data_IF_422975459549
#
_entry.id   IF_422975459549
#
_cell.length_a   1.000
_cell.length_b   1.000
_cell.length_c   1.000
_cell.angle_alpha   90.00
_cell.angle_beta   90.00
_cell.angle_gamma   90.00
#
_symmetry.space_group_name_H-M   'P 1'
#
loop_
_entity.id
_entity.type
_entity.pdbx_description
1 polymer ?
#
# COMPACT_ATOMS: atom_id res chain seq x y z
N UNK A 1 -15.72 11.07 21.57
CA UNK A 1 -15.15 9.70 22.49
C UNK A 1 -14.26 9.37 22.16
N UNK A 2 -13.02 9.22 23.26
CA UNK A 2 -11.81 8.75 22.62
C UNK A 2 -11.76 7.06 22.76
N UNK A 3 -11.20 6.87 21.46
CA UNK A 3 -10.96 5.29 21.33
C UNK A 3 -9.80 4.93 21.76
N UNK A 4 -10.43 3.61 22.57
CA UNK A 4 -9.10 2.97 23.26
C UNK A 4 -7.65 2.60 22.40
N UNK A 5 -6.65 3.03 23.31
CA UNK A 5 -5.00 3.19 22.71
C UNK A 5 -5.31 1.27 21.96
N UNK A 6 -5.62 0.93 22.59
CA UNK A 6 -5.21 -0.85 22.05
C UNK A 6 -5.11 -1.13 20.57
N UNK A 7 -7.04 -0.45 20.13
CA UNK A 7 -7.14 0.13 19.21
C UNK A 7 -6.24 0.72 17.70
N UNK A 8 -5.61 1.50 18.29
CA UNK A 8 -4.65 2.21 17.07
C UNK A 8 -3.40 0.99 17.07
N UNK A 9 -3.16 0.93 17.97
CA UNK A 9 -1.72 -0.18 18.10
C UNK A 9 -2.29 -1.42 17.26
N UNK A 10 -3.16 -1.93 17.22
CA UNK A 10 -3.72 -3.25 16.52
C UNK A 10 -3.71 -2.37 15.10
N UNK A 11 -4.79 -1.04 14.74
CA UNK A 11 -4.28 -0.40 13.39
C UNK A 11 -3.26 -0.91 12.56
N UNK A 12 -2.13 0.08 13.16
CA UNK A 12 -0.64 0.67 13.00
C UNK A 12 0.20 -0.31 12.86
N UNK A 13 0.26 -1.22 13.77
CA UNK A 13 0.57 -2.76 13.54
C UNK A 13 0.28 -3.34 12.35
N UNK A 14 -1.29 -3.57 11.97
CA UNK A 14 -1.68 -4.39 10.85
C UNK A 14 -1.20 -3.45 9.97
N UNK A 15 -0.87 -2.05 9.71
CA UNK A 15 -0.61 -1.43 8.42
C UNK A 15 1.07 -1.56 8.03
N UNK A 16 1.52 -1.54 9.29
CA UNK A 16 3.15 -1.66 9.70
C UNK A 16 3.60 -3.20 8.96
N UNK A 17 2.79 -3.68 9.17
CA UNK A 17 3.01 -5.56 8.84
C UNK A 17 2.92 -5.65 7.26
N UNK A 18 1.87 -4.99 6.83
CA UNK A 18 1.20 -5.01 5.27
C UNK A 18 2.60 -3.98 4.58
N UNK A 19 2.96 -2.97 5.12
CA UNK A 19 4.19 -1.68 4.93
C UNK A 19 5.93 -2.60 4.66
N UNK A 20 5.59 -3.53 5.69
CA UNK A 20 6.86 -4.51 5.57
C UNK A 20 6.99 -4.96 4.67
N UNK A 21 6.13 -6.30 4.58
CA UNK A 21 5.60 -7.21 3.69
C UNK A 21 5.80 -6.35 2.15
N UNK A 22 4.93 -5.78 1.47
CA UNK A 22 5.13 -5.12 0.78
C UNK A 22 6.67 -4.41 -0.23
N UNK A 23 7.32 -3.63 1.17
CA UNK A 23 8.44 -3.17 1.09
C UNK A 23 9.43 -4.17 0.64
N UNK A 24 9.57 -5.25 1.43
CA UNK A 24 10.44 -6.55 1.09
C UNK A 24 10.40 -6.98 -0.25
N UNK A 25 9.11 -6.65 -1.10
CA UNK A 25 8.30 -7.39 -2.16
C UNK A 25 8.87 -6.21 -3.26
N UNK A 26 8.88 -5.14 -2.83
CA UNK A 26 8.52 -3.91 -3.80
C UNK A 26 10.14 -3.63 -4.71
N UNK A 27 11.45 -3.98 -4.19
CA UNK A 27 12.72 -3.97 -4.64
C UNK A 27 12.60 -4.67 -6.09
N UNK A 28 12.07 -5.96 -6.03
CA UNK A 28 11.75 -6.91 -6.82
C UNK A 28 11.16 -6.35 -8.72
N UNK A 29 10.35 -5.57 -7.93
CA UNK A 29 9.58 -4.50 -8.89
C UNK A 29 10.37 -3.54 -9.32
N UNK A 30 11.03 -2.83 -8.55
CA UNK A 30 12.34 -1.73 -8.99
C UNK A 30 13.53 -2.47 -9.81
N UNK A 31 13.63 -3.92 -9.28
CA UNK A 31 14.57 -4.26 -10.63
C UNK A 31 14.36 -4.62 -11.53
N UNK A 32 12.94 -4.99 -11.89
CA UNK A 32 12.46 -5.49 -13.02
C UNK A 32 11.96 -4.21 -14.08
N UNK A 33 11.56 -3.27 -13.74
CA UNK A 33 11.70 -2.12 -13.86
C UNK A 33 12.66 -1.40 -14.94
N UNK A 34 13.87 -1.39 -13.58
CA UNK A 34 15.20 -0.92 -13.90
C UNK A 34 15.97 -2.03 -15.28
N UNK A 35 15.69 -3.27 -15.46
CA UNK A 35 15.91 -4.39 -16.36
C UNK A 35 15.53 -3.91 -17.65
N UNK A 36 13.90 -3.43 -17.67
CA UNK A 36 13.04 -3.03 -18.41
C UNK A 36 13.66 -1.95 -19.15
N UNK A 37 13.71 -0.88 -18.58
CA UNK A 37 14.41 0.59 -19.08
C UNK A 37 16.05 0.33 -19.74
N UNK A 38 16.92 -0.24 -18.92
CA UNK A 38 17.86 -1.22 -19.85
C UNK A 38 17.71 -1.22 -21.06
N UNK A 39 17.32 -1.91 -21.91
CA UNK A 39 16.55 -2.38 -22.72
C UNK A 39 16.02 -2.04 -23.43
N UNK A 40 15.08 -0.56 -23.18
CA UNK A 40 14.80 0.37 -24.26
C UNK A 40 15.92 1.60 -24.49
N UNK A 41 16.20 1.51 -26.25
CA UNK A 41 16.96 2.77 -26.32
C UNK A 41 16.59 4.23 -26.15
N UNK A 42 15.55 4.23 -25.57
CA UNK A 42 14.75 5.90 -25.48
C UNK A 42 14.45 6.02 -23.58
N UNK A 43 14.82 5.34 -22.51
CA UNK A 43 14.67 5.29 -21.00
C UNK A 43 15.46 6.60 -20.70
N UNK A 44 15.23 7.31 -20.55
CA UNK A 44 15.95 8.41 -19.16
C UNK A 44 16.55 7.30 -18.17
N UNK A 45 17.79 7.42 -18.06
CA UNK A 45 18.95 6.47 -17.01
C UNK A 45 17.85 4.96 -16.14
N UNK A 46 18.24 4.50 -16.37
CA UNK A 46 17.50 2.85 -16.06
C UNK A 46 17.44 2.75 -14.50
N UNK A 47 18.35 3.00 -13.68
CA UNK A 47 18.56 3.10 -12.28
C UNK A 47 17.16 3.69 -12.03
N UNK A 48 16.91 5.23 -12.50
CA UNK A 48 16.07 6.24 -11.84
C UNK A 48 14.80 5.74 -12.25
N UNK A 49 14.46 4.82 -13.20
CA UNK A 49 13.39 4.02 -13.97
C UNK A 49 12.82 3.01 -12.53
N UNK A 50 13.90 2.09 -12.66
CA UNK A 50 13.66 0.94 -10.76
C UNK A 50 13.69 1.90 -9.55
N UNK A 51 14.02 3.49 -9.53
CA UNK A 51 13.44 3.72 -7.91
C UNK A 51 11.93 4.12 -8.09
N UNK A 52 11.93 4.48 -8.97
CA UNK A 52 10.27 4.86 -9.11
C UNK A 52 9.46 3.20 -9.53
N UNK A 53 10.11 2.65 -10.55
CA UNK A 53 9.32 1.05 -10.01
C UNK A 53 9.21 0.56 -8.88
N UNK A 54 10.32 0.73 -7.67
CA UNK A 54 10.26 0.16 -6.58
C UNK A 54 9.56 0.99 -5.64
N UNK A 55 8.79 2.19 -5.88
CA UNK A 55 7.72 2.92 -5.31
C UNK A 55 6.53 2.29 -5.72
N UNK A 56 6.36 2.33 -7.04
CA UNK A 56 5.55 2.15 -7.85
C UNK A 56 4.74 0.61 -7.40
N UNK A 57 5.71 -0.02 -7.06
CA UNK A 57 5.93 -1.84 -6.58
C UNK A 57 5.69 -2.10 -4.87
N UNK A 58 5.85 -1.02 -4.39
CA UNK A 58 5.28 -0.70 -2.94
C UNK A 58 4.16 -0.47 -3.11
N UNK A 59 3.66 0.25 -3.64
CA UNK A 59 2.11 1.11 -3.75
C UNK A 59 1.60 -0.08 -3.94
N UNK A 60 1.20 -0.78 -5.00
CA UNK A 60 0.61 -1.40 -5.86
C UNK A 60 0.51 -3.19 -4.88
N UNK A 61 1.47 -3.39 -4.33
CA UNK A 61 1.99 -4.61 -3.28
C UNK A 61 1.08 -4.00 -2.06
N UNK A 62 1.20 -3.45 -1.21
CA UNK A 62 0.38 -2.73 0.01
C UNK A 62 -1.02 -2.54 -0.44
N UNK A 63 -1.46 -2.21 -1.34
CA UNK A 63 -2.96 -2.36 -2.20
C UNK A 63 -3.68 -3.93 -2.34
N UNK A 64 -2.54 -4.74 -2.42
CA UNK A 64 -3.17 -5.69 -2.73
C UNK A 64 -3.31 -6.40 -1.52
N UNK A 65 -2.21 -6.34 -0.60
CA UNK A 65 -1.93 -6.80 0.33
C UNK A 65 -3.24 -6.46 1.83
N UNK A 66 -3.74 -5.01 1.44
CA UNK A 66 -4.80 -4.80 2.23
C UNK A 66 -5.78 -4.95 1.73
N UNK A 67 -6.35 -5.46 0.46
CA UNK A 67 -7.35 -5.92 -0.36
C UNK A 67 -7.87 -7.33 0.49
N UNK A 68 -6.50 -8.05 0.18
CA UNK A 68 -6.65 -9.67 0.28
C UNK A 68 -6.37 -10.06 2.10
N UNK A 69 -6.18 -8.61 3.00
CA UNK A 69 -6.10 -8.90 4.06
C UNK A 69 -7.36 -8.30 5.38
N UNK A 70 -7.64 -7.34 3.91
CA UNK A 70 -8.52 -6.58 5.13
C UNK A 70 -10.04 -7.22 4.82
N UNK A 71 -10.32 -7.67 3.66
CA UNK A 71 -11.60 -8.24 2.81
C UNK A 71 -11.99 -9.21 3.63
N UNK A 72 -10.79 -10.19 3.83
CA UNK A 72 -11.09 -12.09 4.66
C UNK A 72 -10.94 -11.27 5.77
N UNK A 73 -10.40 -10.62 6.67
CA UNK A 73 -9.82 -10.19 8.03
C UNK A 73 -11.35 -9.54 8.41
N UNK A 74 -12.29 -8.38 7.68
CA UNK A 74 -13.54 -8.40 7.96
C UNK A 74 -14.60 -9.91 7.95
N UNK A 75 -14.46 -10.70 6.90
CA UNK A 75 -15.39 -11.68 6.33
C UNK A 75 -15.20 -12.80 7.65
N UNK A 76 -14.12 -13.10 8.10
CA UNK A 76 -13.77 -14.46 8.92
C UNK A 76 -13.61 -13.83 10.55
N UNK A 77 -13.84 -12.26 10.73
CA UNK A 77 -13.91 -12.00 12.47
C UNK A 77 -12.68 -11.87 12.83
N UNK A 78 -11.55 -12.42 12.34
CA UNK A 78 -10.27 -12.58 12.91
C UNK A 78 -9.64 -11.32 13.28
N UNK A 79 -9.65 -10.32 12.11
CA UNK A 79 -9.16 -8.88 12.38
C UNK A 79 -10.53 -8.20 12.70
N UNK A 80 -10.91 -8.22 13.71
CA UNK A 80 -11.28 -7.35 14.57
C UNK A 80 -11.28 -5.82 15.73
N UNK A 81 -10.46 -5.17 15.45
CA UNK A 81 -9.70 -4.41 16.15
C UNK A 81 -10.66 -3.97 17.36
N UNK A 82 -11.63 -4.56 17.37
CA UNK A 82 -12.96 -4.01 18.56
C UNK A 82 -13.88 -5.15 19.33
N UNK A 83 -14.02 -5.06 20.26
CA UNK A 83 -15.08 -6.27 20.48
C UNK A 83 -16.41 -6.09 20.62
N UNK A 84 -16.77 -7.07 20.03
CA UNK A 84 -18.02 -7.48 19.39
C UNK A 84 -19.22 -6.74 21.02
N UNK A 85 -18.89 -7.19 21.50
CA UNK A 85 -19.39 -6.49 22.61
C UNK A 85 -18.96 -4.72 23.27
N UNK A 86 -18.57 -4.29 22.90
CA UNK A 86 -18.39 -2.80 22.97
C UNK A 86 -19.40 -2.04 22.79
N UNK A 87 -19.57 -0.47 24.23
CA UNK A 87 -20.93 0.31 23.41
C UNK A 87 -19.99 1.03 21.86
N UNK A 88 -18.86 1.38 21.93
CA UNK A 88 -17.97 1.91 20.68
C UNK A 88 -18.00 1.47 19.59
N UNK A 89 -18.28 -0.06 19.09
CA UNK A 89 -18.50 -0.50 18.40
C UNK A 89 -18.82 0.13 16.88
N UNK A 90 -19.96 0.94 16.67
CA UNK A 90 -20.17 1.50 15.47
C UNK A 90 -19.06 2.61 14.88
N UNK A 91 -18.72 3.58 15.90
CA UNK A 91 -17.86 4.66 16.00
C UNK A 91 -16.62 3.70 15.77
N UNK A 92 -15.95 2.63 16.21
CA UNK A 92 -14.49 2.07 16.03
C UNK A 92 -14.63 1.86 14.40
N UNK A 93 -15.72 1.01 13.92
CA UNK A 93 -15.39 0.87 12.65
C UNK A 93 -15.63 1.23 11.62
N UNK A 94 -16.67 2.72 12.01
CA UNK A 94 -16.46 3.83 11.28
C UNK A 94 -14.99 4.92 11.04
N UNK A 95 -14.07 4.89 12.21
CA UNK A 95 -12.72 5.39 12.01
C UNK A 95 -12.17 4.25 11.54
N UNK A 96 -12.06 3.18 11.75
CA UNK A 96 -11.25 1.65 10.75
C UNK A 96 -11.23 2.22 9.79
N UNK A 97 -12.30 1.91 9.13
CA UNK A 97 -13.00 2.22 7.26
C UNK A 97 -12.21 3.66 7.24
N UNK A 98 -12.67 4.66 7.59
CA UNK A 98 -11.78 6.19 6.94
C UNK A 98 -10.48 5.86 7.03
N UNK A 99 -9.87 5.15 8.17
CA UNK A 99 -8.25 5.42 8.03
C UNK A 99 -7.92 4.48 6.84
N UNK A 100 -8.66 2.95 6.63
CA UNK A 100 -8.37 2.29 5.43
C UNK A 100 -8.23 2.88 3.96
N UNK A 101 -9.97 3.66 4.20
CA UNK A 101 -9.91 4.58 2.45
C UNK A 101 -8.72 5.57 2.65
N UNK A 102 -8.16 6.37 3.36
CA UNK A 102 -7.12 7.62 3.57
C UNK A 102 -5.93 6.43 3.13
N UNK A 103 -5.65 5.74 3.68
CA UNK A 103 -4.53 4.79 3.40
C UNK A 103 -4.48 4.54 1.85
N UNK A 104 -5.66 3.76 1.77
CA UNK A 104 -5.84 2.91 -0.16
C UNK A 104 -5.78 4.56 -0.93
N UNK A 105 -6.79 5.72 -0.27
CA UNK A 105 -6.19 6.83 -1.38
C UNK A 105 -4.69 7.00 -1.64
N UNK A 106 -4.52 7.28 -0.24
CA UNK A 106 -2.71 7.43 -0.98
C UNK A 106 -2.07 7.00 -1.62
N UNK A 107 -1.70 5.89 -1.65
CA UNK A 107 -1.64 4.54 -2.05
C UNK A 107 -1.87 4.46 -3.44
N UNK A 108 -2.85 4.54 -3.93
CA UNK A 108 -3.38 4.61 -5.05
C UNK A 108 -2.98 5.85 -6.02
N UNK A 109 -2.88 6.98 -5.38
CA UNK A 109 -2.64 8.37 -5.65
C UNK A 109 -1.21 8.12 -6.17
N UNK A 110 -0.03 7.47 -5.09
CA UNK A 110 0.94 7.32 -5.01
C UNK A 110 1.79 6.31 -6.38
N UNK A 111 0.46 5.57 -6.38
CA UNK A 111 0.76 4.36 -7.41
C UNK A 111 0.66 4.98 -8.93
N UNK A 112 -0.34 5.78 -9.12
CA UNK A 112 -0.75 6.65 -10.21
C UNK A 112 0.46 7.22 -10.75
N UNK A 113 0.74 8.11 -9.51
CA UNK A 113 1.88 9.20 -9.93
C UNK A 113 2.95 8.63 -10.41
N UNK A 114 3.83 7.24 -9.73
CA UNK A 114 4.87 6.71 -10.08
C UNK A 114 4.44 6.29 -11.51
N UNK A 115 3.39 5.07 -12.01
CA UNK A 115 3.05 4.90 -13.46
C UNK A 115 3.33 5.92 -13.96
N UNK A 116 2.97 7.09 -13.70
CA UNK A 116 3.07 8.52 -14.82
C UNK A 116 4.31 8.58 -15.01
N UNK A 117 5.05 8.85 -14.31
CA UNK A 117 6.48 9.10 -14.05
C UNK A 117 7.26 7.59 -14.75
N UNK A 118 7.42 6.65 -14.49
CA UNK A 118 7.81 5.63 -15.67
C UNK A 118 7.48 5.77 -16.81
N UNK A 119 6.38 5.93 -17.23
CA UNK A 119 5.76 6.17 -18.32
C UNK A 119 6.52 7.32 -19.24
N UNK A 120 6.81 8.68 -18.75
CA UNK A 120 6.71 9.51 -19.33
C UNK A 120 8.96 9.36 -19.35
N UNK A 121 9.52 8.49 -18.42
CA UNK A 121 10.86 8.31 -18.22
C UNK A 121 11.09 7.14 -19.49
N UNK A 122 10.27 6.34 -19.61
CA UNK A 122 10.49 5.38 -20.94
C UNK A 122 9.94 6.03 -22.12
N UNK A 123 9.30 6.97 -22.23
CA UNK A 123 8.71 7.51 -23.34
C UNK A 123 10.20 8.83 -24.07
N UNK A 124 10.41 9.16 -23.35
CA UNK A 124 11.54 10.18 -23.84
C UNK A 124 12.58 10.43 -24.68
N UNK A 125 12.00 10.10 -26.02
CA UNK A 125 13.24 10.51 -27.35
C UNK A 125 13.16 11.71 -27.49
#
# INVERSE_FOLDING_TARGET
MKLPARFWVHLFSHLGFVGILAGLLAGWVGTFFEALAGHSHTATDAARVGDVGTLFGFCMLALLLLGALTVPGELFGLIRPYDRKAPYRHEAQAMHRKVLLIVVAVLSWAGLTAAFVIGSMMRSS
#
